data_IF_040061091973
#
_entry.id   IF_040061091973
#
_cell.length_a   1.000
_cell.length_b   1.000
_cell.length_c   1.000
_cell.angle_alpha   90.00
_cell.angle_beta   90.00
_cell.angle_gamma   90.00
#
_symmetry.space_group_name_H-M   'P 1'
#
loop_
_entity.id
_entity.type
_entity.pdbx_description
1 polymer ?
#
# COMPACT_ATOMS: atom_id res chain seq x y z
N UNK A 1 46.68 -77.06 -29.88
CA UNK A 1 45.44 -76.77 -30.08
C UNK A 1 44.65 -76.17 -29.14
N UNK A 2 44.39 -75.31 -28.38
CA UNK A 2 43.54 -74.18 -27.59
C UNK A 2 43.23 -72.90 -28.53
N UNK A 3 42.47 -72.34 -29.09
CA UNK A 3 41.59 -71.82 -29.71
C UNK A 3 40.91 -70.52 -28.61
N UNK A 4 41.88 -69.93 -28.64
CA UNK A 4 41.16 -68.62 -27.51
C UNK A 4 40.29 -67.51 -28.25
N UNK A 5 39.54 -67.59 -27.39
CA UNK A 5 37.99 -66.61 -27.82
C UNK A 5 37.99 -65.57 -27.27
N UNK A 6 38.34 -64.34 -28.32
CA UNK A 6 38.14 -62.89 -27.35
C UNK A 6 36.75 -62.62 -27.40
N UNK A 7 36.30 -61.87 -26.27
CA UNK A 7 35.15 -61.31 -25.87
C UNK A 7 35.33 -60.04 -25.98
N UNK A 8 34.78 -59.42 -27.12
CA UNK A 8 35.10 -57.69 -27.00
C UNK A 8 33.77 -57.27 -26.04
N UNK A 9 34.01 -56.82 -25.16
CA UNK A 9 32.96 -55.45 -24.28
C UNK A 9 33.11 -54.83 -24.66
N UNK A 10 32.19 -53.99 -25.93
CA UNK A 10 31.63 -52.92 -26.29
C UNK A 10 31.16 -52.22 -24.99
N UNK A 11 31.55 -51.44 -24.00
CA UNK A 11 31.26 -50.64 -23.12
C UNK A 11 30.60 -49.23 -24.04
N UNK A 12 29.02 -49.23 -24.06
CA UNK A 12 28.30 -48.02 -24.29
C UNK A 12 28.47 -47.05 -23.43
N UNK A 13 29.45 -45.98 -23.33
CA UNK A 13 29.40 -44.62 -22.85
C UNK A 13 28.02 -44.10 -23.24
N UNK A 14 27.20 -43.92 -22.78
CA UNK A 14 25.83 -43.16 -22.85
C UNK A 14 25.91 -41.84 -22.05
N UNK A 15 26.95 -40.97 -22.37
CA UNK A 15 27.04 -39.27 -22.16
C UNK A 15 25.69 -38.64 -21.62
N UNK A 16 25.25 -39.33 -20.04
CA UNK A 16 23.61 -38.63 -20.00
C UNK A 16 24.21 -36.82 -19.95
N UNK A 17 23.96 -36.37 -21.35
CA UNK A 17 24.34 -34.67 -20.54
C UNK A 17 23.07 -34.40 -19.61
N UNK A 18 23.42 -34.44 -18.24
CA UNK A 18 22.47 -33.71 -17.44
C UNK A 18 22.51 -31.90 -17.97
N UNK A 19 21.67 -31.51 -18.71
CA UNK A 19 20.93 -30.18 -18.69
C UNK A 19 20.60 -29.40 -17.26
N UNK A 20 21.65 -29.27 -16.57
CA UNK A 20 20.87 -28.54 -15.22
C UNK A 20 20.61 -27.21 -16.05
N UNK A 21 19.64 -26.75 -15.47
CA UNK A 21 18.99 -25.39 -15.93
C UNK A 21 19.14 -24.88 -14.32
N UNK A 22 20.02 -23.91 -15.09
CA UNK A 22 20.33 -22.83 -14.41
C UNK A 22 19.51 -22.30 -13.33
N UNK A 23 19.10 -22.09 -12.14
CA UNK A 23 17.86 -21.27 -11.52
C UNK A 23 18.38 -20.06 -11.77
N UNK A 24 17.80 -18.99 -12.53
CA UNK A 24 17.35 -18.11 -12.62
C UNK A 24 17.56 -17.47 -10.99
N UNK A 25 18.70 -16.92 -10.96
CA UNK A 25 19.12 -16.19 -9.31
C UNK A 25 18.29 -14.66 -9.62
N UNK A 26 17.28 -14.78 -8.87
CA UNK A 26 16.79 -13.83 -8.01
C UNK A 26 17.50 -13.05 -7.50
N UNK A 27 18.32 -11.73 -8.22
CA UNK A 27 19.24 -10.89 -7.60
C UNK A 27 18.01 -9.99 -6.53
N UNK A 28 18.02 -10.81 -5.95
CA UNK A 28 17.26 -9.81 -4.78
C UNK A 28 18.53 -8.93 -3.93
N UNK A 29 18.43 -8.23 -4.97
CA UNK A 29 19.29 -6.64 -4.16
C UNK A 29 19.29 -6.77 -3.02
N UNK A 30 19.63 -6.67 -1.62
CA UNK A 30 19.09 -5.83 -0.36
C UNK A 30 19.74 -4.31 -0.30
N UNK A 31 18.63 -3.85 -0.53
CA UNK A 31 18.49 -1.89 0.05
C UNK A 31 17.54 -1.37 -0.82
N UNK A 32 17.02 -1.78 -1.71
CA UNK A 32 16.01 -1.20 -2.71
C UNK A 32 14.72 -1.25 -1.82
N UNK A 33 14.60 -1.30 -0.58
CA UNK A 33 13.15 -0.73 -0.28
C UNK A 33 12.75 0.65 -0.94
N UNK A 34 12.09 0.38 -1.72
CA UNK A 34 11.74 1.38 -2.54
C UNK A 34 11.08 2.82 -1.60
N UNK A 35 11.74 3.80 -1.42
CA UNK A 35 11.33 5.03 -0.53
C UNK A 35 10.33 5.80 -1.34
N UNK A 36 10.06 5.55 -2.57
CA UNK A 36 8.98 5.77 -2.85
C UNK A 36 7.44 6.13 -2.01
N UNK A 37 6.86 7.98 -2.41
CA UNK A 37 5.81 7.57 -1.75
C UNK A 37 4.72 7.06 -1.81
N UNK A 38 4.10 6.04 -0.98
CA UNK A 38 3.10 5.13 -1.16
C UNK A 38 1.76 5.76 -0.99
N UNK A 39 0.99 6.18 -2.29
CA UNK A 39 -0.42 6.53 -2.09
C UNK A 39 -1.51 5.23 -2.94
N UNK A 40 -2.51 5.15 -1.50
CA UNK A 40 -3.21 3.99 -1.61
C UNK A 40 -4.82 4.62 -1.67
N UNK A 41 -5.79 4.54 -2.24
CA UNK A 41 -6.99 4.42 -2.32
C UNK A 41 -7.62 2.78 -1.73
N UNK A 42 -8.45 3.42 -0.01
CA UNK A 42 -8.58 2.03 0.71
C UNK A 42 -10.41 1.94 0.97
N UNK A 43 -10.63 0.82 0.66
CA UNK A 43 -12.70 0.68 0.98
C UNK A 43 -12.26 0.91 2.81
N UNK A 44 -14.09 1.61 3.09
CA UNK A 44 -13.94 1.66 4.76
C UNK A 44 -13.96 0.50 5.25
N UNK A 45 -13.93 -1.03 4.98
CA UNK A 45 -13.93 -2.03 5.86
C UNK A 45 -12.11 -1.97 5.93
N UNK A 46 -11.59 -1.68 4.77
CA UNK A 46 -10.04 -2.04 5.15
C UNK A 46 -9.61 -0.42 5.55
N UNK A 47 -10.05 0.87 5.65
CA UNK A 47 -9.80 1.50 6.56
C UNK A 47 -10.20 1.53 8.05
N UNK A 48 -11.20 0.76 8.20
CA UNK A 48 -11.38 0.57 9.38
C UNK A 48 -10.62 -0.70 10.40
N UNK A 49 -9.93 -1.49 9.58
CA UNK A 49 -8.93 -2.48 9.74
C UNK A 49 -7.79 -1.55 10.17
N UNK A 50 -7.54 -1.16 9.12
CA UNK A 50 -5.92 0.01 9.38
C UNK A 50 -6.19 0.98 10.90
N UNK A 51 -7.48 1.41 11.13
CA UNK A 51 -7.73 2.49 11.95
C UNK A 51 -7.49 1.48 13.85
N UNK A 52 -8.13 0.41 13.81
CA UNK A 52 -8.15 -0.83 14.96
C UNK A 52 -6.28 -1.27 15.06
N UNK A 53 -5.57 -1.56 13.72
CA UNK A 53 -4.49 -2.07 14.23
C UNK A 53 -3.46 -0.92 14.03
N UNK A 54 -3.54 0.35 13.48
CA UNK A 54 -1.78 0.96 13.53
C UNK A 54 -2.74 2.33 14.71
N UNK A 55 -1.93 2.39 15.42
CA UNK A 55 -1.85 3.36 16.64
C UNK A 55 -0.99 5.11 15.77
N UNK A 56 -0.05 4.01 15.38
CA UNK A 56 0.48 5.44 14.16
C UNK A 56 -0.69 5.80 13.44
N UNK A 57 -1.24 5.80 12.91
CA UNK A 57 -2.10 6.20 11.79
C UNK A 57 -2.69 7.99 12.15
N UNK A 58 -2.49 8.43 11.59
CA UNK A 58 -3.52 10.05 11.64
C UNK A 58 -4.61 9.99 11.15
N UNK A 59 -5.75 10.03 11.59
CA UNK A 59 -7.03 10.36 10.62
C UNK A 59 -7.16 12.14 10.31
N UNK A 60 -7.05 12.44 9.14
CA UNK A 60 -7.22 13.67 8.96
C UNK A 60 -8.53 13.83 7.71
N UNK A 61 -9.12 14.46 8.25
CA UNK A 61 -10.38 14.85 7.74
C UNK A 61 -10.27 16.54 6.96
N UNK A 62 -10.44 16.67 5.98
CA UNK A 62 -10.30 17.68 5.40
C UNK A 62 -11.27 18.31 4.72
N UNK A 63 -12.73 17.84 5.42
CA UNK A 63 -14.32 18.49 5.25
C UNK A 63 -14.17 19.93 6.04
N UNK A 64 -14.98 20.63 5.79
CA UNK A 64 -15.07 22.05 6.03
C UNK A 64 -15.75 21.84 7.80
N UNK A 65 -15.68 22.57 9.05
CA UNK A 65 -16.72 22.24 10.19
C UNK A 65 -17.69 22.01 10.22
N UNK A 66 -18.73 22.87 9.48
CA UNK A 66 -19.95 22.42 9.17
C UNK A 66 -20.34 21.27 8.55
N UNK A 67 -19.32 20.78 7.96
CA UNK A 67 -19.81 19.82 7.24
C UNK A 67 -19.71 17.93 8.91
N UNK A 68 -18.96 18.55 9.77
CA UNK A 68 -19.00 17.67 10.80
C UNK A 68 -20.46 16.96 11.58
N UNK A 69 -21.45 18.04 11.28
CA UNK A 69 -22.41 17.96 12.21
C UNK A 69 -23.18 16.78 11.36
N UNK A 70 -22.88 16.19 10.02
CA UNK A 70 -23.34 14.54 9.43
C UNK A 70 -22.71 13.56 9.87
N UNK A 71 -22.04 14.07 10.62
CA UNK A 71 -20.96 12.53 11.04
C UNK A 71 -19.14 12.62 10.98
N UNK A 72 -18.86 12.18 11.50
CA UNK A 72 -17.54 12.00 11.25
C UNK A 72 -16.83 11.11 12.12
N UNK A 73 -15.36 10.68 11.53
CA UNK A 73 -15.09 9.30 12.79
C UNK A 73 -14.42 9.59 13.67
N UNK A 74 -14.11 8.76 14.47
CA UNK A 74 -13.98 9.14 15.99
C UNK A 74 -12.59 9.08 16.10
N UNK A 75 -11.63 10.01 16.76
CA UNK A 75 -9.91 10.17 16.25
C UNK A 75 -9.66 11.27 14.93
N UNK A 76 -10.31 11.22 14.47
CA UNK A 76 -9.79 12.19 13.74
C UNK A 76 -9.71 13.88 14.00
N UNK A 77 -8.71 14.29 12.89
CA UNK A 77 -8.29 15.48 13.40
C UNK A 77 -8.65 16.32 12.37
N UNK A 78 -9.67 17.34 12.11
CA UNK A 78 -10.21 18.18 10.93
C UNK A 78 -8.83 19.19 10.93
N UNK A 79 -8.57 19.43 9.67
CA UNK A 79 -7.94 20.42 8.72
C UNK A 79 -8.69 20.34 7.41
N UNK A 80 -8.92 21.73 7.54
CA UNK A 80 -9.74 22.08 6.07
C UNK A 80 -8.71 21.88 4.71
N UNK A 81 -9.31 21.69 4.17
CA UNK A 81 -8.81 21.05 2.76
C UNK A 81 -8.28 22.30 2.19
N UNK A 82 -8.77 23.79 2.42
CA UNK A 82 -8.29 24.98 2.03
C UNK A 82 -6.99 25.86 2.90
N UNK A 83 -6.88 25.44 4.11
CA UNK A 83 -6.10 25.89 4.60
C UNK A 83 -4.89 24.65 4.43
N UNK A 84 -4.65 23.56 4.38
CA UNK A 84 -3.47 22.96 3.32
C UNK A 84 -3.22 23.30 2.34
N UNK A 85 -3.97 23.69 1.78
CA UNK A 85 -3.61 24.43 -0.02
C UNK A 85 -2.85 25.70 0.10
N UNK A 86 -3.26 26.54 1.11
CA UNK A 86 -3.07 27.95 1.48
C UNK A 86 -2.20 27.90 2.23
N UNK A 87 -1.34 26.53 2.49
CA UNK A 87 0.10 26.32 3.23
C UNK A 87 -0.54 26.86 4.53
N UNK A 88 -1.58 27.44 5.30
CA UNK A 88 -1.60 28.00 7.17
C UNK A 88 -1.91 26.79 7.70
N UNK A 89 -1.55 25.69 7.63
CA UNK A 89 -2.23 24.24 8.31
C UNK A 89 -1.24 23.31 7.41
N UNK A 90 -0.40 22.67 8.26
CA UNK A 90 0.40 21.83 7.55
C UNK A 90 0.25 20.07 7.57
N UNK A 91 0.04 19.27 7.43
CA UNK A 91 -0.06 17.87 8.35
C UNK A 91 1.23 17.30 8.54
N UNK A 92 1.39 16.58 9.39
CA UNK A 92 3.13 15.97 9.70
C UNK A 92 3.22 15.10 8.79
N UNK A 93 4.48 15.07 8.29
CA UNK A 93 5.31 14.27 7.24
C UNK A 93 5.99 12.67 7.75
N UNK A 94 5.87 12.78 9.15
CA UNK A 94 6.14 11.54 9.78
C UNK A 94 5.54 10.30 10.21
N UNK A 95 4.24 10.70 9.50
CA UNK A 95 3.37 9.82 10.20
C UNK A 95 2.56 8.91 9.01
N UNK A 96 1.63 7.79 9.04
CA UNK A 96 0.95 7.74 7.53
C UNK A 96 -0.19 8.37 8.12
N UNK A 97 -1.07 9.09 6.85
CA UNK A 97 -2.31 9.54 6.66
C UNK A 97 -3.60 8.98 6.02
N UNK A 98 -4.42 9.00 6.71
CA UNK A 98 -5.91 8.84 6.23
C UNK A 98 -6.57 9.57 6.02
N UNK A 99 -6.85 10.09 4.92
CA UNK A 99 -7.38 10.87 4.52
C UNK A 99 -8.81 10.94 4.10
N UNK A 100 -9.92 11.86 4.85
CA UNK A 100 -11.07 11.82 4.84
C UNK A 100 -12.10 13.20 4.12
N UNK A 101 -13.01 12.79 3.31
CA UNK A 101 -13.81 13.85 3.03
C UNK A 101 -15.43 13.19 2.63
N UNK A 102 -15.93 14.13 2.31
CA UNK A 102 -17.57 13.87 2.06
C UNK A 102 -17.94 12.73 1.08
N UNK A 103 -17.23 12.64 -0.10
CA UNK A 103 -17.30 11.44 -1.16
C UNK A 103 -15.92 11.05 -1.87
N UNK A 104 -14.96 11.44 -1.00
CA UNK A 104 -13.34 10.69 -1.36
C UNK A 104 -13.21 11.55 -2.88
N UNK A 105 -13.54 12.46 -3.52
CA UNK A 105 -13.01 13.28 -4.23
C UNK A 105 -12.10 13.99 -3.76
N UNK A 106 -12.02 15.41 -2.77
CA UNK A 106 -11.05 15.75 -2.44
C UNK A 106 -9.94 15.28 -1.83
N UNK A 107 -10.09 14.78 -1.13
CA UNK A 107 -9.37 13.53 0.00
C UNK A 107 -8.29 12.77 -1.27
N UNK A 108 -9.11 12.33 -2.57
CA UNK A 108 -8.20 11.81 -3.49
C UNK A 108 -7.01 12.96 -4.26
N UNK A 109 -7.66 14.00 -4.50
CA UNK A 109 -6.57 15.07 -5.68
C UNK A 109 -5.65 15.36 -4.11
N UNK A 110 -6.04 15.86 -3.43
CA UNK A 110 -5.04 16.01 -1.80
C UNK A 110 -3.78 14.92 -1.60
N UNK A 111 -4.34 13.79 -1.46
CA UNK A 111 -3.74 12.35 -1.21
C UNK A 111 -2.36 12.69 -2.45
N UNK A 112 -2.96 12.67 -3.56
CA UNK A 112 -1.90 12.76 -5.13
C UNK A 112 -1.08 14.01 -4.55
N UNK A 113 -1.75 14.88 -4.43
CA UNK A 113 -0.30 16.21 -4.36
C UNK A 113 0.33 15.85 -3.34
N UNK A 114 0.03 15.64 -1.79
CA UNK A 114 0.87 14.96 -1.09
C UNK A 114 2.22 14.39 -0.96
N UNK A 115 1.53 13.32 -1.60
CA UNK A 115 2.52 11.95 -1.95
C UNK A 115 3.76 12.17 -2.68
N UNK A 116 2.91 13.32 -3.60
CA UNK A 116 3.91 14.27 -4.89
C UNK A 116 5.30 15.53 -4.04
N UNK A 117 4.49 15.82 -3.07
CA UNK A 117 4.90 17.04 -2.32
C UNK A 117 5.85 15.87 -1.03
N UNK A 118 6.15 14.71 -1.20
CA UNK A 118 6.78 14.22 -0.28
C UNK A 118 6.48 13.44 1.48
N UNK A 119 5.29 13.33 1.11
CA UNK A 119 4.17 12.79 2.39
C UNK A 119 4.60 11.41 2.12
N UNK A 120 5.17 10.49 2.47
CA UNK A 120 5.84 8.97 2.54
C UNK A 120 4.33 7.94 2.25
N UNK A 121 3.61 8.38 3.22
CA UNK A 121 2.58 7.40 3.33
C UNK A 121 1.36 7.82 3.30
N UNK A 122 0.63 7.97 2.57
CA UNK A 122 -0.82 8.26 2.29
C UNK A 122 -2.07 7.50 1.78
N UNK A 123 -3.22 7.65 2.58
CA UNK A 123 -4.36 6.88 2.13
C UNK A 123 -5.66 7.55 1.73
N UNK A 124 -6.31 7.32 0.82
CA UNK A 124 -7.72 7.82 0.89
C UNK A 124 -8.85 7.07 0.81
N UNK A 125 -9.53 7.45 1.57
CA UNK A 125 -11.00 6.58 2.11
C UNK A 125 -11.76 6.66 0.77
N UNK A 126 -12.04 5.68 -0.11
CA UNK A 126 -12.68 5.64 -0.91
C UNK A 126 -14.42 5.96 -0.40
N UNK A 127 -14.84 6.84 -1.73
CA UNK A 127 -16.33 7.32 -1.31
C UNK A 127 -16.43 8.20 -0.24
N UNK A 128 -15.40 8.16 0.67
CA UNK A 128 -15.72 9.23 2.27
C UNK A 128 -16.51 8.70 3.22
N UNK A 129 -17.12 9.63 4.17
CA UNK A 129 -17.74 9.47 5.01
C UNK A 129 -19.05 9.12 4.41
N UNK A 130 -19.73 9.56 2.97
CA UNK A 130 -21.12 8.95 2.78
C UNK A 130 -20.62 7.08 3.33
N UNK A 131 -19.48 6.31 2.05
CA UNK A 131 -19.00 5.25 1.59
C UNK A 131 -19.04 4.61 3.12
N UNK A 132 -18.94 4.96 4.76
CA UNK A 132 -18.09 4.92 5.66
C UNK A 132 -19.59 4.65 6.07
N UNK A 133 -20.79 5.60 5.91
CA UNK A 133 -22.51 6.02 6.36
C UNK A 133 -22.66 4.35 6.17
N UNK A 134 -22.81 4.08 4.53
CA UNK A 134 -23.12 2.91 3.76
C UNK A 134 -22.72 1.89 4.85
N UNK A 135 -21.55 1.64 4.94
CA UNK A 135 -21.37 0.49 5.20
C UNK A 135 -21.19 0.11 6.56
N UNK A 136 -22.45 1.36 7.22
CA UNK A 136 -22.62 1.04 8.80
C UNK A 136 -21.58 1.33 9.73
N UNK A 137 -20.36 1.67 9.51
CA UNK A 137 -19.48 1.53 10.44
C UNK A 137 -19.65 2.90 11.50
N UNK A 138 -19.23 2.81 12.46
CA UNK A 138 -19.30 3.91 13.30
C UNK A 138 -18.98 5.74 13.22
N UNK A 139 -19.99 6.42 13.43
CA UNK A 139 -19.77 7.66 13.58
C UNK A 139 -20.09 8.44 14.95
N UNK A 140 -19.34 9.54 15.48
CA UNK A 140 -19.57 10.79 16.19
C UNK A 140 -20.12 11.69 15.70
N UNK A 141 -21.24 12.49 16.21
CA UNK A 141 -22.08 13.56 15.71
C UNK A 141 -21.93 14.87 16.56
#
# INVERSE_FOLDING_TARGET
MKKAVFFAIFILLSAFLSTQAIPAAQHQFPGLESNAPLFKTVTPDEARQMIDSRKDLLLLDVRGADELSAGYIEGSTLIPLWDIIKGTQRPPKNKPILLICAVGGRSLALGKLMSKNGWPEIYNLKGGISAWKEAKLPLKY
#
